data_IF_204050727780
#
_entry.id   IF_204050727780
#
_cell.length_a   1.000
_cell.length_b   1.000
_cell.length_c   1.000
_cell.angle_alpha   90.00
_cell.angle_beta   90.00
_cell.angle_gamma   90.00
#
_symmetry.space_group_name_H-M   'P 1'
#
loop_
_entity.id
_entity.type
_entity.pdbx_description
1 polymer ?
#
# COMPACT_ATOMS: atom_id res chain seq x y z
N UNK A 1 -3.20 24.25 17.24
CA UNK A 1 -1.97 22.86 17.13
C UNK A 1 -1.99 22.60 15.84
N UNK A 2 -0.46 23.00 15.24
CA UNK A 2 -0.36 22.50 13.58
C UNK A 2 0.38 21.19 13.83
N UNK A 3 -0.50 20.63 12.50
CA UNK A 3 -0.36 19.37 12.24
C UNK A 3 1.09 19.33 11.27
N UNK A 4 2.27 18.48 11.88
CA UNK A 4 3.25 18.39 10.83
C UNK A 4 2.50 18.14 9.72
N UNK A 5 3.06 18.95 8.52
CA UNK A 5 3.03 18.67 7.44
C UNK A 5 3.67 17.42 6.85
N UNK A 6 4.23 16.35 7.33
CA UNK A 6 4.57 14.85 7.35
C UNK A 6 3.55 14.27 7.37
N UNK A 7 3.07 14.03 8.13
CA UNK A 7 1.54 12.81 9.12
C UNK A 7 0.95 13.21 7.59
N UNK A 8 0.22 14.40 7.10
CA UNK A 8 -0.26 14.68 5.82
C UNK A 8 -0.22 14.28 4.55
N UNK A 9 1.19 14.03 4.15
CA UNK A 9 1.60 13.89 3.19
C UNK A 9 2.11 12.41 3.31
N UNK A 10 2.27 11.84 4.10
CA UNK A 10 2.06 9.91 4.56
C UNK A 10 0.97 9.83 4.45
N UNK A 11 -0.34 10.38 4.74
CA UNK A 11 -1.99 9.61 5.16
C UNK A 11 -2.36 9.86 3.71
N UNK A 12 -2.31 10.76 2.97
CA UNK A 12 -2.40 11.22 1.55
C UNK A 12 -1.52 10.17 0.19
N UNK A 13 -0.64 9.79 0.79
CA UNK A 13 -0.03 8.68 -0.45
C UNK A 13 -0.55 7.79 0.23
N UNK A 14 -0.76 7.40 0.94
CA UNK A 14 -1.00 6.08 1.38
C UNK A 14 -2.63 6.08 0.74
N UNK A 15 -3.87 7.14 1.00
CA UNK A 15 -4.76 7.30 0.59
C UNK A 15 -4.63 7.02 -1.06
N UNK A 16 -3.34 7.72 -1.88
CA UNK A 16 -3.51 7.32 -3.12
C UNK A 16 -2.87 6.13 -3.55
N UNK A 17 -2.05 5.61 -2.35
CA UNK A 17 -1.86 4.25 -2.94
C UNK A 17 -2.39 3.05 -2.97
N UNK A 18 -3.66 3.34 -2.06
CA UNK A 18 -4.83 2.19 -1.43
C UNK A 18 -5.79 2.45 -2.69
N UNK A 19 -5.98 3.87 -3.11
CA UNK A 19 -6.92 4.34 -4.40
C UNK A 19 -6.44 3.31 -5.37
N UNK A 20 -5.23 3.42 -5.77
CA UNK A 20 -4.22 2.90 -6.99
C UNK A 20 -4.26 1.68 -6.80
N UNK A 21 -4.10 1.04 -5.52
CA UNK A 21 -4.12 -0.62 -5.33
C UNK A 21 -5.17 -1.29 -5.90
N UNK A 22 -6.32 -0.45 -5.05
CA UNK A 22 -7.72 -1.18 -5.30
C UNK A 22 -7.99 -1.10 -7.11
N UNK A 23 -7.82 -0.18 -7.99
CA UNK A 23 -7.76 -0.10 -9.22
C UNK A 23 -6.66 -1.34 -10.38
N UNK A 24 -5.63 -1.23 -9.10
CA UNK A 24 -4.99 -2.35 -9.58
C UNK A 24 -5.19 -3.68 -9.74
N UNK A 25 -5.54 -3.85 -8.01
CA UNK A 25 -6.31 -5.32 -7.99
C UNK A 25 -7.77 -5.43 -8.92
N UNK A 26 -8.55 -4.85 -9.12
CA UNK A 26 -9.79 -4.63 -9.90
C UNK A 26 -9.23 -5.44 -11.44
N UNK A 27 -8.44 -4.44 -12.05
CA UNK A 27 -7.38 -4.91 -13.34
C UNK A 27 -7.36 -6.21 -13.09
N UNK A 28 -6.58 -6.95 -12.25
CA UNK A 28 -6.34 -8.34 -12.26
C UNK A 28 -7.42 -9.22 -12.12
N UNK A 29 -8.44 -8.56 -11.62
CA UNK A 29 -9.31 -9.22 -11.27
C UNK A 29 -10.12 -9.22 -12.62
N UNK A 30 -10.39 -8.44 -13.62
CA UNK A 30 -10.55 -8.67 -14.88
C UNK A 30 -10.13 -8.83 -15.88
N UNK A 31 -9.03 -8.81 -16.31
CA UNK A 31 -8.08 -9.66 -16.73
C UNK A 31 -8.02 -11.35 -16.86
N UNK A 32 -8.51 -11.72 -15.28
CA UNK A 32 -8.34 -13.18 -15.26
C UNK A 32 -10.13 -13.78 -15.50
N UNK A 33 -10.73 -12.44 -15.46
CA UNK A 33 -12.28 -13.13 -15.90
C UNK A 33 -12.42 -12.87 -17.46
N UNK A 34 -11.91 -12.75 -18.18
CA UNK A 34 -11.57 -12.62 -19.26
C UNK A 34 -10.64 -13.57 -20.00
N UNK A 35 -9.34 -13.83 -18.86
CA UNK A 35 -8.91 -15.18 -19.49
C UNK A 35 -9.57 -16.88 -19.06
N UNK A 36 -10.01 -16.36 -18.15
CA UNK A 36 -11.09 -17.58 -17.96
C UNK A 36 -12.83 -17.88 -19.03
N UNK A 37 -12.71 -17.08 -19.70
CA UNK A 37 -13.87 -16.51 -20.58
C UNK A 37 -13.35 -17.18 -22.04
N UNK A 38 -11.92 -16.49 -22.21
CA UNK A 38 -11.29 -17.06 -23.38
C UNK A 38 -10.82 -18.45 -23.47
N UNK A 39 -10.78 -19.51 -22.42
CA UNK A 39 -10.58 -20.91 -22.23
C UNK A 39 -9.63 -21.25 -21.54
N UNK A 40 -8.95 -20.27 -20.59
CA UNK A 40 -7.84 -19.97 -19.86
C UNK A 40 -8.23 -20.47 -18.21
N UNK A 41 -9.03 -21.33 -18.51
CA UNK A 41 -10.03 -21.30 -16.96
C UNK A 41 -9.39 -21.22 -16.05
N UNK A 42 -8.29 -22.08 -15.09
CA UNK A 42 -7.43 -21.98 -14.50
C UNK A 42 -6.22 -21.03 -14.28
N UNK A 43 -5.80 -20.48 -15.19
CA UNK A 43 -4.96 -19.50 -15.00
C UNK A 43 -6.12 -18.15 -14.91
N UNK A 44 -6.91 -17.97 -15.17
CA UNK A 44 -8.05 -16.57 -15.29
C UNK A 44 -8.69 -16.96 -13.45
N UNK A 45 -8.68 -18.15 -13.48
CA UNK A 45 -9.19 -18.47 -11.69
C UNK A 45 -7.94 -17.63 -11.21
N UNK A 46 -6.71 -18.42 -10.89
CA UNK A 46 -5.63 -18.05 -10.36
C UNK A 46 -5.43 -16.69 -10.21
N UNK A 47 -5.43 -15.81 -11.42
CA UNK A 47 -5.60 -14.40 -11.62
C UNK A 47 -6.59 -14.00 -10.64
N UNK A 48 -7.99 -14.23 -11.01
CA UNK A 48 -8.90 -13.45 -9.90
C UNK A 48 -8.88 -13.75 -8.53
N UNK A 49 -8.47 -14.87 -7.84
CA UNK A 49 -8.19 -15.19 -6.64
C UNK A 49 -7.05 -14.73 -5.88
N UNK A 50 -6.27 -14.10 -6.82
CA UNK A 50 -4.78 -13.13 -6.70
C UNK A 50 -5.52 -11.67 -6.39
N UNK A 51 -5.97 -11.45 -7.53
CA UNK A 51 -6.60 -9.97 -7.52
C UNK A 51 -7.48 -9.74 -6.35
N UNK A 52 -7.84 -10.52 -5.78
CA UNK A 52 -8.98 -10.35 -4.51
C UNK A 52 -8.14 -10.42 -3.39
N UNK A 53 -7.16 -10.91 -2.82
CA UNK A 53 -6.20 -11.26 -1.94
C UNK A 53 -5.18 -9.63 -1.90
N UNK A 54 -5.09 -9.17 -3.09
CA UNK A 54 -4.54 -7.43 -3.43
C UNK A 54 -5.39 -6.32 -3.07
N UNK A 55 -7.17 -6.53 -3.61
CA UNK A 55 -8.20 -5.65 -3.00
C UNK A 55 -7.75 -6.20 -1.84
N UNK A 56 -8.08 -6.92 -0.63
CA UNK A 56 -8.58 -6.68 0.38
C UNK A 56 -7.33 -5.85 1.09
N UNK A 57 -5.97 -6.25 0.64
CA UNK A 57 -4.48 -5.87 1.11
C UNK A 57 -4.86 -3.78 0.54
N UNK A 58 -5.40 -3.86 -0.19
CA UNK A 58 -5.61 -2.13 -1.07
C UNK A 58 -6.74 -1.34 -0.09
N UNK A 59 -7.71 -2.46 0.38
CA UNK A 59 -9.09 -2.29 1.25
C UNK A 59 -8.30 -1.46 2.83
N UNK A 60 -7.69 -2.35 3.31
CA UNK A 60 -6.82 -2.19 4.84
C UNK A 60 -5.73 -1.14 4.28
N UNK A 61 -4.96 -0.79 3.15
CA UNK A 61 -3.88 0.30 3.05
C UNK A 61 -5.01 1.78 3.60
N UNK A 62 -6.18 1.86 2.90
CA UNK A 62 -6.96 2.95 2.91
C UNK A 62 -7.52 3.02 4.39
N UNK A 63 -8.21 2.27 4.94
CA UNK A 63 -8.83 2.30 6.36
C UNK A 63 -6.98 2.69 7.35
N UNK A 64 -6.04 2.02 7.20
CA UNK A 64 -4.87 2.98 8.12
C UNK A 64 -4.58 4.01 7.82
N UNK A 65 -4.84 4.24 6.51
CA UNK A 65 -3.98 5.60 6.67
C UNK A 65 -5.22 6.57 6.46
N UNK A 66 -6.49 6.79 6.45
CA UNK A 66 -7.61 7.01 7.34
C UNK A 66 -7.38 7.09 8.83
N UNK A 67 -6.55 6.43 9.36
CA UNK A 67 -7.00 5.95 11.07
C UNK A 67 -4.69 6.72 11.11
N UNK A 68 -4.39 6.98 10.20
CA UNK A 68 -2.95 8.05 10.24
C UNK A 68 -3.25 8.92 10.30
N UNK A 69 -4.47 9.76 9.50
CA UNK A 69 -4.67 10.98 9.51
C UNK A 69 -5.26 11.31 10.55
N UNK A 70 -5.56 10.47 12.11
CA UNK A 70 -6.40 10.65 13.47
C UNK A 70 -5.54 10.58 14.45
N UNK A 71 -3.37 10.72 13.74
CA UNK A 71 -2.56 10.87 14.65
C UNK A 71 -2.89 9.65 16.07
N UNK A 72 -3.60 8.51 16.07
CA UNK A 72 -3.40 7.42 16.70
C UNK A 72 -1.86 6.93 16.79
N UNK A 73 -1.29 6.65 18.14
CA UNK A 73 -0.28 5.71 18.47
C UNK A 73 -0.15 4.65 17.35
N UNK A 74 -0.85 3.46 17.31
CA UNK A 74 -1.44 2.21 16.60
C UNK A 74 -1.09 2.41 15.31
N UNK A 75 -1.39 3.49 14.70
CA UNK A 75 -1.21 4.22 13.42
C UNK A 75 0.10 4.00 12.65
N UNK A 76 0.86 4.62 13.24
CA UNK A 76 2.59 4.48 13.60
C UNK A 76 2.63 2.95 13.01
N UNK A 77 2.74 2.08 13.95
CA UNK A 77 2.84 0.65 13.26
C UNK A 77 2.17 0.14 12.11
N UNK A 78 0.92 0.32 11.87
CA UNK A 78 0.25 -0.23 11.02
C UNK A 78 0.73 0.47 9.42
N UNK A 79 0.49 1.61 9.49
CA UNK A 79 1.62 2.26 8.42
C UNK A 79 2.40 1.34 7.87
N UNK A 80 3.56 1.17 8.99
CA UNK A 80 4.70 0.78 8.58
C UNK A 80 4.48 -0.56 8.00
N UNK A 81 3.73 -1.50 9.23
CA UNK A 81 3.78 -2.48 8.00
C UNK A 81 2.84 -2.72 7.20
N UNK A 82 1.98 -2.02 6.44
CA UNK A 82 1.61 -1.74 5.16
C UNK A 82 2.49 -1.49 3.93
N UNK A 83 3.10 -0.53 4.54
CA UNK A 83 4.49 -0.19 3.59
C UNK A 83 5.20 -1.05 3.05
N UNK A 84 5.88 -1.74 4.52
CA UNK A 84 6.40 -3.30 4.43
C UNK A 84 6.01 -4.33 3.06
N UNK A 85 4.54 -4.61 3.38
CA UNK A 85 3.87 -5.55 3.01
C UNK A 85 4.21 -4.82 1.70
N UNK A 86 3.52 -3.79 1.13
CA UNK A 86 3.07 -3.06 0.09
C UNK A 86 4.41 -3.85 -1.06
N UNK A 87 5.73 -3.24 -0.26
CA UNK A 87 7.44 -3.38 -0.89
C UNK A 87 7.31 -5.22 -1.42
N UNK A 88 6.67 -5.90 -0.53
CA UNK A 88 7.23 -7.46 -0.38
C UNK A 88 6.18 -7.77 -1.51
N UNK A 89 4.97 -7.22 -1.78
CA UNK A 89 3.59 -7.69 -2.91
C UNK A 89 4.13 -7.03 -4.36
N UNK A 90 5.31 -5.93 -4.10
CA UNK A 90 5.65 -5.28 -5.63
C UNK A 90 6.66 -5.79 -5.65
N UNK A 91 8.06 -6.93 -5.11
CA UNK A 91 9.02 -7.82 -5.49
C UNK A 91 8.41 -9.02 -5.76
N UNK A 92 7.55 -9.52 -5.26
CA UNK A 92 6.47 -10.64 -5.38
C UNK A 92 6.37 -10.49 -6.87
N UNK A 93 5.26 -9.37 -7.42
CA UNK A 93 4.70 -9.11 -8.32
C UNK A 93 5.74 -8.70 -9.41
N UNK A 94 7.00 -8.23 -9.44
CA UNK A 94 8.10 -8.66 -10.71
C UNK A 94 9.01 -9.70 -10.82
N UNK A 95 8.65 -10.76 -9.33
CA UNK A 95 9.52 -12.23 -9.81
C UNK A 95 8.53 -12.99 -10.49
N UNK A 96 7.11 -12.38 -10.66
CA UNK A 96 6.00 -13.56 -11.10
C UNK A 96 5.65 -13.08 -12.61
N UNK A 97 5.56 -11.30 -12.47
CA UNK A 97 4.95 -10.81 -13.69
C UNK A 97 5.83 -10.38 -14.47
N UNK A 98 6.84 -10.51 -14.21
CA UNK A 98 8.77 -9.79 -15.13
C UNK A 98 8.69 -7.99 -14.33
N UNK A 99 9.38 -7.95 -14.95
CA UNK A 99 9.70 -6.54 -14.26
C UNK A 99 9.16 -4.86 -15.12
N UNK A 100 8.03 -4.87 -14.27
CA UNK A 100 7.22 -3.32 -14.61
C UNK A 100 7.95 -2.23 -13.89
N UNK A 101 7.83 -1.24 -14.82
CA UNK A 101 8.83 0.55 -14.33
C UNK A 101 7.77 0.62 -13.03
N UNK A 102 6.66 0.59 -13.17
CA UNK A 102 5.33 0.92 -12.75
C UNK A 102 5.10 0.24 -10.52
N UNK A 103 6.08 -0.86 -10.58
CA UNK A 103 5.87 -1.60 -9.45
C UNK A 103 7.47 -1.29 -9.00
N UNK A 104 8.32 -0.66 -9.28
CA UNK A 104 9.52 0.15 -9.15
C UNK A 104 9.30 0.83 -8.34
N UNK A 105 8.51 2.21 -9.19
CA UNK A 105 8.24 3.46 -8.34
C UNK A 105 7.60 3.47 -7.46
N UNK A 106 6.61 2.42 -7.16
CA UNK A 106 5.69 2.28 -6.01
C UNK A 106 6.82 1.99 -4.80
N UNK A 107 7.41 0.79 -5.16
CA UNK A 107 8.26 0.31 -4.19
C UNK A 107 9.15 1.62 -3.81
N UNK A 108 10.32 2.27 -4.74
CA UNK A 108 10.64 3.33 -4.32
C UNK A 108 10.03 4.67 -3.36
N UNK A 109 8.26 4.67 -3.82
CA UNK A 109 7.81 5.45 -2.78
C UNK A 109 7.68 4.72 -1.56
N UNK A 110 7.30 3.21 -1.43
CA UNK A 110 7.44 2.93 -0.28
C UNK A 110 8.68 2.88 0.80
N UNK A 111 9.55 3.00 0.57
CA UNK A 111 10.79 3.23 1.22
C UNK A 111 11.13 4.54 1.34
N UNK A 112 10.62 6.00 0.45
CA UNK A 112 10.90 6.94 0.87
C UNK A 112 9.70 7.50 2.19
N UNK A 113 8.15 6.54 1.92
CA UNK A 113 7.61 6.88 2.87
C UNK A 113 8.14 6.31 4.31
N UNK A 114 8.56 5.24 4.46
CA UNK A 114 9.21 4.19 5.24
C UNK A 114 10.57 5.64 6.58
N UNK A 115 11.37 5.91 5.49
CA UNK A 115 12.14 6.36 5.64
C UNK A 115 11.93 8.15 6.64
N UNK A 116 10.48 8.47 5.57
CA UNK A 116 9.92 9.55 6.40
C UNK A 116 9.23 9.58 7.27
N UNK A 117 8.74 8.54 7.50
CA UNK A 117 8.03 7.99 9.07
C UNK A 117 8.79 7.92 10.06
N UNK A 118 9.87 7.58 10.03
CA UNK A 118 11.07 7.73 11.14
C UNK A 118 11.57 9.24 11.78
N UNK A 119 11.56 9.62 10.61
CA UNK A 119 11.78 11.72 11.49
C UNK A 119 11.24 11.77 12.54
N UNK A 120 12.08 12.34 13.12
CA UNK A 120 11.45 13.08 14.72
C UNK A 120 10.39 13.92 14.47
N UNK A 121 10.62 14.39 13.65
CA UNK A 121 9.25 15.64 13.61
C UNK A 121 7.91 14.92 13.42
N UNK A 122 7.26 13.34 12.52
CA UNK A 122 6.93 12.65 12.04
C UNK A 122 7.02 11.86 13.88
N UNK A 123 7.64 11.11 14.08
CA UNK A 123 7.87 10.22 15.37
C UNK A 123 7.02 11.16 16.86
N UNK A 124 7.52 12.43 16.73
CA UNK A 124 6.90 12.99 18.22
C UNK A 124 5.54 13.02 17.69
N UNK A 125 4.72 13.16 16.68
CA UNK A 125 3.20 13.96 16.57
C UNK A 125 2.63 12.42 17.41
N UNK A 126 3.00 10.91 17.20
CA UNK A 126 2.29 9.88 17.63
C UNK A 126 2.58 9.55 19.18
N UNK A 127 3.74 9.57 19.51
CA UNK A 127 4.52 9.28 20.83
C UNK A 127 5.01 10.40 21.70
N UNK A 128 4.61 11.75 20.99
CA UNK A 128 4.42 12.80 22.15
C UNK A 128 5.90 13.75 22.12
N UNK A 129 6.24 14.41 22.14
CA UNK A 129 7.76 15.47 22.56
C UNK A 129 8.81 14.95 23.76
N UNK A 130 8.94 13.95 23.42
CA UNK A 130 9.61 12.91 24.22
C UNK A 130 10.54 11.60 23.69
N UNK A 131 9.98 11.30 22.51
CA UNK A 131 10.59 9.97 21.64
C UNK A 131 12.19 10.93 20.61
N UNK A 132 13.31 10.64 21.93
CA UNK A 132 14.45 10.56 21.65
C UNK A 132 15.21 9.93 20.12
#
# INVERSE_FOLDING_TARGET
MKRPVGVTIIGVLGIIGGALGILGSLAVIGVGGLAAAAGAGVVGAGAMAVGVVYLIFSLLLLVFAIAFLSLKTWAWWGMLVLLALSIILGIIGMAVGGFASSSLIGIIIDVLLIVYLYRKDVKGAFFGAGAV
#
